data_IF_745749837065
#
_entry.id   IF_745749837065
#
_cell.length_a   1.000
_cell.length_b   1.000
_cell.length_c   1.000
_cell.angle_alpha   90.00
_cell.angle_beta   90.00
_cell.angle_gamma   90.00
#
_symmetry.space_group_name_H-M   'P 1'
#
loop_
_entity.id
_entity.type
_entity.pdbx_description
1 polymer ?
#
# COMPACT_ATOMS: atom_id res chain seq x y z
N UNK A 1 -18.77 -17.30 9.53
CA UNK A 1 -18.39 -18.40 10.40
C UNK A 1 -17.68 -19.58 10.05
N UNK A 2 -16.89 -19.83 11.09
CA UNK A 2 -16.04 -20.95 10.68
C UNK A 2 -16.66 -22.35 10.16
N UNK A 3 -17.13 -22.27 8.92
CA UNK A 3 -16.39 -22.91 7.96
C UNK A 3 -15.15 -23.35 7.74
N UNK A 4 -15.24 -24.65 7.69
CA UNK A 4 -13.79 -25.06 6.94
C UNK A 4 -12.87 -24.46 5.92
N UNK A 5 -12.06 -23.99 6.97
CA UNK A 5 -10.96 -23.27 6.30
C UNK A 5 -9.63 -23.89 5.32
N UNK A 6 -9.37 -23.76 4.35
CA UNK A 6 -7.92 -24.54 3.59
C UNK A 6 -7.20 -24.97 4.31
N UNK A 7 -6.26 -25.18 4.65
CA UNK A 7 -5.01 -25.43 5.59
C UNK A 7 -4.07 -24.14 4.86
N UNK A 8 -3.00 -23.95 5.37
CA UNK A 8 -1.42 -22.68 5.18
C UNK A 8 -1.28 -23.70 4.04
N UNK A 9 -0.29 -23.15 3.06
CA UNK A 9 0.63 -23.56 2.26
C UNK A 9 1.77 -23.28 3.38
N UNK A 10 2.88 -24.53 3.09
CA UNK A 10 4.26 -24.02 3.25
C UNK A 10 5.24 -24.00 2.12
N UNK A 11 5.23 -24.49 1.26
CA UNK A 11 5.43 -24.16 -0.54
C UNK A 11 4.70 -24.25 -1.50
N UNK A 12 5.25 -23.67 -2.46
CA UNK A 12 4.39 -23.38 -3.68
C UNK A 12 3.84 -24.98 -4.62
N UNK A 13 4.83 -25.71 -4.27
CA UNK A 13 5.09 -26.93 -4.56
C UNK A 13 3.80 -27.85 -4.21
N UNK A 14 3.00 -27.16 -3.36
CA UNK A 14 1.72 -27.85 -2.90
C UNK A 14 0.56 -27.20 -3.63
N UNK A 15 0.74 -25.99 -4.66
CA UNK A 15 -0.14 -26.24 -5.28
C UNK A 15 0.09 -26.34 -6.34
N UNK A 16 -0.50 -26.79 -7.26
CA UNK A 16 -0.49 -27.23 -8.81
C UNK A 16 -0.40 -25.96 -9.69
N UNK A 17 0.25 -25.10 -9.41
CA UNK A 17 0.65 -23.96 -10.00
C UNK A 17 1.80 -24.15 -10.72
N UNK A 18 1.57 -23.71 -12.32
CA UNK A 18 2.37 -24.29 -13.13
C UNK A 18 3.93 -23.52 -12.88
N UNK A 19 5.15 -24.41 -12.89
CA UNK A 19 6.28 -24.38 -12.82
C UNK A 19 6.88 -22.70 -12.51
N UNK A 20 6.70 -21.87 -13.39
CA UNK A 20 6.87 -20.52 -13.05
C UNK A 20 7.39 -20.01 -12.09
N UNK A 21 6.66 -20.56 -10.53
CA UNK A 21 6.94 -19.69 -9.09
C UNK A 21 7.68 -20.49 -8.03
N UNK A 22 8.52 -21.89 -8.61
CA UNK A 22 8.60 -22.72 -7.19
C UNK A 22 9.92 -22.10 -7.06
N UNK A 23 10.55 -21.34 -7.19
CA UNK A 23 12.05 -20.85 -6.68
C UNK A 23 12.04 -20.09 -5.50
N UNK A 24 11.15 -19.65 -4.68
CA UNK A 24 11.03 -18.90 -3.67
C UNK A 24 9.73 -19.19 -2.22
N UNK A 25 10.33 -19.44 -1.25
CA UNK A 25 9.28 -19.72 0.01
C UNK A 25 8.53 -18.58 -0.28
N UNK A 26 7.16 -18.84 0.16
CA UNK A 26 5.99 -18.22 0.18
C UNK A 26 6.04 -17.63 1.85
N UNK A 27 6.06 -16.03 1.33
CA UNK A 27 5.59 -14.93 2.51
C UNK A 27 4.58 -15.55 3.40
N UNK A 28 4.46 -14.59 4.66
CA UNK A 28 3.03 -15.37 5.52
C UNK A 28 1.78 -15.28 5.03
N UNK A 29 1.76 -13.86 3.92
CA UNK A 29 0.67 -13.29 3.50
C UNK A 29 0.56 -14.18 2.19
N UNK A 30 1.50 -15.01 1.73
CA UNK A 30 0.79 -15.66 0.69
C UNK A 30 0.40 -16.84 0.97
N UNK A 31 0.84 -17.34 2.05
CA UNK A 31 0.54 -18.97 2.77
C UNK A 31 -0.65 -18.86 3.59
N UNK A 32 -1.43 -17.92 3.97
CA UNK A 32 -2.61 -17.97 4.20
C UNK A 32 -3.57 -17.43 3.29
N UNK A 33 -3.37 -16.27 2.32
CA UNK A 33 -3.94 -16.11 1.51
C UNK A 33 -4.15 -16.90 0.21
N UNK A 34 -3.28 -17.24 -0.56
CA UNK A 34 -3.50 -18.17 -1.60
C UNK A 34 -4.38 -19.46 -1.85
N UNK A 35 -4.67 -20.27 -0.48
CA UNK A 35 -4.76 -21.24 0.02
C UNK A 35 -6.72 -21.02 -0.10
N UNK A 36 -7.08 -19.84 0.33
CA UNK A 36 -8.52 -19.24 0.60
C UNK A 36 -8.78 -18.75 -0.82
N UNK A 37 -7.90 -17.88 -1.74
CA UNK A 37 -8.33 -17.73 -2.74
C UNK A 37 -8.99 -18.82 -3.91
N UNK A 38 -7.69 -20.10 -4.01
CA UNK A 38 -8.18 -20.62 -4.71
C UNK A 38 -9.49 -22.06 -4.07
N UNK A 39 -9.53 -21.67 -3.08
CA UNK A 39 -10.73 -21.88 -2.71
C UNK A 39 -12.61 -21.09 -2.81
N UNK A 40 -11.92 -20.01 -3.51
CA UNK A 40 -13.34 -19.50 -3.90
C UNK A 40 -13.45 -18.59 -3.01
N UNK A 41 -13.43 -18.36 -1.44
CA UNK A 41 -13.40 -17.58 -0.32
C UNK A 41 -13.05 -15.78 -1.09
N UNK A 42 -14.51 -14.82 -0.44
CA UNK A 42 -13.71 -13.72 -0.29
C UNK A 42 -12.99 -13.26 0.76
N UNK A 43 -11.94 -12.69 1.19
CA UNK A 43 -10.98 -12.50 1.32
C UNK A 43 -10.46 -10.72 2.03
N UNK A 44 -10.67 -10.02 3.15
CA UNK A 44 -10.06 -9.34 3.54
C UNK A 44 -8.39 -9.63 4.11
N UNK A 45 -7.56 -8.94 3.44
CA UNK A 45 -5.93 -9.05 3.86
C UNK A 45 -5.24 -8.32 4.11
N UNK A 46 -5.18 -8.09 5.93
CA UNK A 46 -4.82 -6.78 6.44
C UNK A 46 -2.85 -7.31 6.34
N UNK A 47 -1.99 -6.57 6.01
CA UNK A 47 -0.41 -6.97 6.36
C UNK A 47 -0.10 -5.45 5.54
N UNK A 48 1.37 -5.13 6.10
CA UNK A 48 2.03 -3.81 5.81
C UNK A 48 2.49 -4.35 4.26
N UNK A 49 2.93 -2.94 3.83
CA UNK A 49 3.01 -2.94 2.48
C UNK A 49 4.92 -3.84 2.64
N UNK A 50 4.93 -4.39 1.15
CA UNK A 50 6.14 -5.30 0.95
C UNK A 50 5.88 -6.45 1.86
N UNK A 51 4.61 -7.08 2.06
CA UNK A 51 4.84 -8.47 2.65
C UNK A 51 4.60 -9.14 1.77
N UNK A 52 4.52 -8.90 0.56
CA UNK A 52 4.12 -10.03 -0.76
C UNK A 52 2.86 -9.82 -0.78
N UNK A 53 1.77 -8.99 -0.75
CA UNK A 53 0.20 -9.34 -1.28
C UNK A 53 -0.18 -9.27 -2.85
N UNK A 54 1.06 -8.77 -3.82
CA UNK A 54 0.64 -8.41 -5.23
C UNK A 54 0.69 -9.57 -5.47
N UNK A 55 1.80 -10.78 -5.03
CA UNK A 55 1.66 -11.86 -5.75
C UNK A 55 0.60 -13.08 -5.11
N UNK A 56 0.26 -12.40 -3.38
CA UNK A 56 -0.88 -12.94 -2.94
C UNK A 56 -2.06 -13.84 -3.50
N UNK A 57 -2.58 -12.33 -4.20
CA UNK A 57 -3.46 -12.36 -5.24
C UNK A 57 -3.75 -12.43 -6.61
N UNK A 58 -2.25 -12.39 -7.44
CA UNK A 58 -1.87 -12.65 -8.98
C UNK A 58 -1.87 -14.17 -9.17
N UNK A 59 -0.97 -14.94 -7.99
CA UNK A 59 -0.75 -15.99 -8.43
C UNK A 59 -1.82 -17.37 -8.89
N UNK A 60 -2.85 -17.02 -7.72
CA UNK A 60 -4.36 -17.75 -7.90
C UNK A 60 -5.13 -17.15 -8.79
N UNK A 61 -5.35 -15.78 -9.19
CA UNK A 61 -5.79 -16.18 -10.21
C UNK A 61 -5.36 -15.99 -11.46
N UNK A 62 -3.87 -16.07 -11.61
CA UNK A 62 -3.32 -16.50 -13.19
C UNK A 62 -3.81 -18.23 -13.28
N UNK A 63 -3.52 -18.80 -12.08
CA UNK A 63 -4.11 -19.82 -12.26
C UNK A 63 -5.07 -20.62 -12.79
N UNK A 64 -6.19 -20.12 -12.15
CA UNK A 64 -7.33 -20.25 -12.65
C UNK A 64 -7.92 -19.94 -13.95
N UNK A 65 -7.56 -18.46 -14.07
CA UNK A 65 -7.53 -18.09 -15.65
C UNK A 65 -7.02 -19.18 -16.80
N UNK A 66 -5.81 -19.64 -16.42
CA UNK A 66 -5.43 -20.67 -17.47
C UNK A 66 -5.74 -22.04 -17.13
N UNK A 67 -6.47 -22.37 -16.08
CA UNK A 67 -7.47 -23.55 -15.89
C UNK A 67 -8.55 -23.34 -16.90
N UNK A 68 -9.45 -22.20 -16.43
CA UNK A 68 -10.82 -22.21 -17.14
C UNK A 68 -10.78 -22.39 -18.70
N UNK A 69 -9.59 -22.19 -19.43
CA UNK A 69 -8.67 -22.21 -20.94
C UNK A 69 -10.37 -20.94 -21.62
N UNK A 70 -11.35 -20.36 -21.01
CA UNK A 70 -11.99 -19.03 -21.86
C UNK A 70 -10.71 -17.90 -22.35
N UNK A 71 -10.45 -17.75 -23.41
CA UNK A 71 -9.73 -17.12 -23.59
C UNK A 71 -11.19 -15.69 -23.74
N UNK A 72 -10.55 -15.02 -23.46
CA UNK A 72 -11.54 -13.53 -23.52
C UNK A 72 -12.05 -13.17 -25.17
N UNK A 73 -13.49 -13.21 -25.41
CA UNK A 73 -13.56 -12.95 -26.69
C UNK A 73 -12.93 -11.98 -27.68
N UNK A 74 -12.86 -11.99 -28.73
CA UNK A 74 -12.19 -10.58 -29.80
C UNK A 74 -13.46 -9.99 -30.16
N UNK A 75 -13.86 -8.83 -29.04
CA UNK A 75 -14.77 -8.18 -28.92
C UNK A 75 -14.61 -6.73 -29.10
N UNK A 76 -15.44 -5.95 -29.93
CA UNK A 76 -14.81 -4.15 -29.65
C UNK A 76 -15.40 -3.71 -28.42
N UNK A 77 -16.02 -4.66 -27.56
CA UNK A 77 -15.80 -3.84 -26.14
C UNK A 77 -15.53 -4.88 -25.05
N UNK A 78 -14.45 -4.46 -24.78
CA UNK A 78 -13.39 -5.39 -23.65
C UNK A 78 -13.95 -6.12 -22.06
N UNK A 79 -13.90 -7.12 -22.20
CA UNK A 79 -14.68 -7.96 -20.72
C UNK A 79 -13.76 -8.73 -19.73
N UNK A 80 -12.97 -7.68 -19.30
CA UNK A 80 -11.88 -8.83 -18.26
C UNK A 80 -12.24 -9.49 -17.66
N UNK A 81 -11.73 -11.01 -16.91
CA UNK A 81 -11.92 -11.69 -16.26
C UNK A 81 -11.09 -11.42 -15.00
N UNK A 82 -10.64 -10.48 -13.78
CA UNK A 82 -10.28 -9.89 -13.17
C UNK A 82 -9.89 -8.18 -13.21
N UNK A 83 -10.67 -7.53 -12.40
CA UNK A 83 -10.12 -6.34 -12.41
C UNK A 83 -9.41 -5.50 -11.12
N UNK A 84 -8.37 -4.97 -10.72
CA UNK A 84 -7.62 -4.63 -9.62
C UNK A 84 -7.83 -3.06 -9.96
N UNK A 85 -7.80 -2.65 -8.65
CA UNK A 85 -8.17 -1.41 -8.79
C UNK A 85 -6.79 -1.08 -7.24
N UNK A 86 -6.58 0.24 -7.86
CA UNK A 86 -5.22 0.47 -7.29
C UNK A 86 -5.54 2.00 -6.83
N UNK A 87 -5.11 2.72 -6.18
CA UNK A 87 -5.31 4.28 -5.68
C UNK A 87 -4.59 5.18 -6.62
N UNK A 88 -3.31 4.71 -6.56
CA UNK A 88 -2.19 5.37 -7.50
C UNK A 88 -1.85 4.67 -9.18
N UNK A 89 -1.49 5.73 -9.75
CA UNK A 89 -0.80 4.99 -10.97
C UNK A 89 0.87 4.46 -10.40
N UNK A 90 1.48 4.73 -9.90
CA UNK A 90 2.64 4.26 -9.44
C UNK A 90 2.71 2.73 -9.59
N UNK A 91 1.61 2.18 -7.94
CA UNK A 91 0.78 1.09 -7.51
C UNK A 91 0.58 0.53 -8.53
N UNK A 92 -0.50 1.25 -9.23
CA UNK A 92 -0.57 -0.12 -10.76
C UNK A 92 -0.01 -0.22 -11.56
N UNK A 93 1.44 0.49 -11.65
CA UNK A 93 2.44 0.28 -12.46
C UNK A 93 3.14 -0.90 -12.22
N UNK A 94 2.84 -1.09 -10.89
CA UNK A 94 4.24 -2.29 -10.32
C UNK A 94 3.30 -3.50 -10.03
N UNK A 95 1.88 -3.89 -10.04
CA UNK A 95 1.24 -4.28 -10.30
C UNK A 95 0.66 -5.26 -11.81
N UNK A 96 0.82 -4.06 -12.09
CA UNK A 96 1.17 -4.75 -13.89
C UNK A 96 2.31 -5.50 -14.22
N UNK A 97 3.38 -4.73 -14.07
CA UNK A 97 4.99 -5.29 -14.19
C UNK A 97 4.80 -6.78 -13.56
N UNK A 98 4.43 -6.97 -12.34
CA UNK A 98 3.75 -8.57 -11.55
C UNK A 98 3.45 -9.19 -12.47
N UNK A 99 2.09 -8.76 -12.73
CA UNK A 99 1.52 -9.39 -13.38
C UNK A 99 1.74 -10.39 -15.04
N UNK A 100 2.82 -9.09 -15.61
CA UNK A 100 3.14 -9.18 -16.73
C UNK A 100 4.56 -10.05 -16.41
N UNK A 101 5.07 -10.28 -15.47
CA UNK A 101 6.37 -11.23 -14.87
C UNK A 101 5.49 -12.65 -14.69
N UNK A 102 4.75 -13.11 -13.54
CA UNK A 102 3.62 -14.20 -13.72
C UNK A 102 3.02 -14.45 -15.12
N UNK A 103 2.30 -13.93 -15.48
CA UNK A 103 1.61 -14.40 -16.58
C UNK A 103 2.56 -14.80 -18.10
N UNK A 104 4.26 -14.81 -18.03
CA UNK A 104 5.34 -14.54 -18.77
C UNK A 104 5.44 -16.23 -19.95
N UNK A 105 5.04 -16.33 -20.50
CA UNK A 105 5.14 -17.68 -21.45
C UNK A 105 3.78 -18.06 -21.21
N UNK A 106 3.00 -17.33 -20.98
CA UNK A 106 1.04 -17.91 -21.21
C UNK A 106 0.77 -16.76 -22.15
N UNK A 107 -0.47 -16.97 -22.42
CA UNK A 107 -1.82 -16.68 -23.29
C UNK A 107 -2.28 -15.16 -22.14
N UNK A 108 -2.31 -15.50 -21.25
CA UNK A 108 -2.82 -14.23 -20.47
C UNK A 108 -2.26 -12.87 -20.75
N UNK A 109 -3.63 -12.10 -21.13
CA UNK A 109 -3.50 -10.36 -21.31
C UNK A 109 -3.45 -9.89 -20.38
N UNK A 110 -2.38 -8.72 -19.53
CA UNK A 110 -2.77 -7.60 -18.83
C UNK A 110 -2.64 -6.48 -19.53
N UNK A 111 -3.23 -5.26 -19.19
CA UNK A 111 -3.52 -4.52 -19.31
C UNK A 111 -3.90 -3.71 -18.17
N UNK A 112 -3.98 -1.97 -18.42
CA UNK A 112 -3.97 -1.08 -17.52
C UNK A 112 -4.54 0.25 -17.89
N UNK A 113 -5.65 0.93 -16.79
CA UNK A 113 -6.46 1.87 -17.29
C UNK A 113 -5.97 3.12 -16.01
N UNK A 114 -5.36 3.83 -16.43
CA UNK A 114 -4.48 4.66 -15.70
C UNK A 114 -4.85 6.64 -16.57
N UNK A 115 -4.54 7.71 -15.56
CA UNK A 115 -4.86 8.87 -16.13
C UNK A 115 -3.64 9.19 -16.54
N UNK A 116 -3.45 9.73 -17.71
CA UNK A 116 -1.85 10.18 -18.01
C UNK A 116 -2.21 11.84 -18.38
N UNK A 117 -0.93 12.56 -17.87
CA UNK A 117 -1.24 14.08 -17.67
C UNK A 117 -0.63 15.24 -19.03
N UNK A 118 -0.50 14.23 -20.48
CA UNK A 118 -0.24 14.75 -21.68
C UNK A 118 -1.44 14.30 -22.28
N UNK A 119 -1.85 15.28 -22.99
CA UNK A 119 -3.36 15.78 -23.52
C UNK A 119 -3.19 14.62 -24.61
N UNK A 120 -1.90 14.48 -25.38
CA UNK A 120 -1.93 13.19 -25.98
C UNK A 120 -1.24 11.97 -26.30
N UNK A 121 -1.14 11.88 -25.03
CA UNK A 121 -0.09 10.47 -24.80
C UNK A 121 -1.78 9.35 -24.08
N UNK A 122 -2.79 9.18 -24.87
CA UNK A 122 -3.99 8.18 -23.97
C UNK A 122 -3.20 6.83 -24.09
N UNK A 123 -2.42 6.60 -23.15
CA UNK A 123 -1.46 5.46 -23.04
C UNK A 123 -1.79 4.71 -21.73
N UNK A 124 -3.01 3.74 -22.56
CA UNK A 124 -2.33 2.39 -22.81
C UNK A 124 -3.57 1.53 -23.18
N UNK A 125 -4.48 1.34 -22.38
CA UNK A 125 -5.80 0.86 -22.44
C UNK A 125 -6.71 0.96 -23.79
N UNK A 126 -6.76 2.29 -24.54
CA UNK A 126 -7.30 2.35 -25.75
C UNK A 126 -6.46 2.33 -27.03
N UNK A 127 -4.78 2.63 -26.57
CA UNK A 127 -3.79 1.91 -27.67
C UNK A 127 -3.30 0.43 -27.86
N UNK A 128 -3.36 -0.01 -26.73
CA UNK A 128 -3.44 -1.44 -27.07
C UNK A 128 -4.28 -1.95 -27.50
N UNK A 129 -5.76 -1.44 -27.08
CA UNK A 129 -6.80 -2.13 -27.62
C UNK A 129 -6.83 -2.01 -29.27
N UNK A 130 -6.34 -1.15 -29.68
CA UNK A 130 -6.19 -0.44 -31.20
C UNK A 130 -5.20 -0.98 -32.03
N UNK A 131 -4.29 -1.29 -31.70
CA UNK A 131 -2.72 -2.25 -32.34
C UNK A 131 -3.69 -3.66 -32.55
N UNK A 132 -3.54 -4.42 -34.00
CA UNK A 132 -4.12 -5.46 -34.59
C UNK A 132 -3.99 -6.72 -33.34
N UNK A 133 -2.57 -6.40 -32.89
CA UNK A 133 -1.72 -7.23 -31.93
C UNK A 133 -2.19 -7.93 -30.51
N UNK A 134 -3.64 -7.58 -30.40
CA UNK A 134 -3.83 -7.19 -29.09
C UNK A 134 -5.46 -7.25 -28.69
N UNK A 135 -5.92 -8.24 -28.84
CA UNK A 135 -7.50 -7.89 -29.32
C UNK A 135 -8.50 -8.85 -27.97
N UNK A 136 -7.31 -9.27 -27.03
CA UNK A 136 -8.32 -9.37 -25.54
C UNK A 136 -7.45 -9.18 -24.55
N UNK A 137 -8.24 -8.68 -23.07
CA UNK A 137 -7.30 -8.47 -22.07
C UNK A 137 -8.03 -9.05 -20.83
N UNK A 138 -7.63 -10.14 -20.22
CA UNK A 138 -7.87 -11.03 -19.61
C UNK A 138 -7.88 -10.27 -17.51
N UNK A 139 -6.91 -9.99 -17.22
CA UNK A 139 -6.31 -8.47 -16.56
C UNK A 139 -6.75 -6.92 -16.62
N UNK A 140 -7.48 -6.58 -15.90
CA UNK A 140 -7.45 -4.94 -16.27
C UNK A 140 -7.22 -4.51 -14.90
N UNK A 141 -5.91 -4.03 -14.85
CA UNK A 141 -5.43 -2.90 -13.62
C UNK A 141 -5.68 -1.56 -14.06
N UNK A 142 -6.55 -0.42 -12.67
CA UNK A 142 -6.96 0.18 -12.95
C UNK A 142 -7.20 1.54 -11.84
N UNK A 143 -7.00 2.53 -12.12
CA UNK A 143 -7.18 3.74 -11.09
C UNK A 143 -8.51 4.11 -11.08
N UNK A 144 -9.21 4.22 -10.03
CA UNK A 144 -10.87 4.60 -10.27
C UNK A 144 -11.03 5.57 -10.85
N UNK A 145 -10.81 7.10 -11.05
CA UNK A 145 -11.41 7.73 -11.88
C UNK A 145 -10.98 7.51 -13.10
N UNK A 146 -10.10 7.01 -13.97
CA UNK A 146 -9.69 6.32 -15.06
C UNK A 146 -10.65 5.21 -15.57
N UNK A 147 -10.94 4.35 -14.76
CA UNK A 147 -11.46 2.89 -14.86
C UNK A 147 -12.82 3.86 -15.07
N UNK A 148 -13.47 4.22 -14.24
CA UNK A 148 -14.82 5.02 -14.41
C UNK A 148 -14.75 5.54 -16.03
N UNK A 149 -14.51 6.40 -16.30
CA UNK A 149 -14.37 7.14 -17.54
C UNK A 149 -14.24 6.13 -18.66
N UNK A 150 -13.58 5.20 -19.12
CA UNK A 150 -13.50 3.87 -19.94
C UNK A 150 -14.56 2.53 -19.94
N UNK A 151 -15.34 2.75 -18.30
CA UNK A 151 -16.41 2.06 -18.31
C UNK A 151 -17.83 2.63 -18.83
N UNK A 152 -17.94 4.62 -18.01
CA UNK A 152 -19.08 5.42 -18.84
C UNK A 152 -19.02 5.73 -20.24
N UNK A 153 -17.70 5.20 -21.16
CA UNK A 153 -17.29 5.60 -22.11
C UNK A 153 -18.50 4.03 -23.53
N UNK A 154 -18.32 2.74 -22.68
CA UNK A 154 -18.26 1.75 -23.04
C UNK A 154 -17.38 1.00 -23.81
N UNK A 155 -16.01 1.20 -23.55
CA UNK A 155 -14.98 0.45 -24.11
C UNK A 155 -14.48 -0.67 -23.39
N UNK A 156 -15.01 -0.67 -22.14
CA UNK A 156 -14.84 -1.89 -20.87
C UNK A 156 -16.00 -2.13 -20.63
N UNK A 157 -16.54 -3.40 -20.45
CA UNK A 157 -17.89 -4.05 -19.83
C UNK A 157 -16.97 -4.63 -18.98
N UNK A 158 -17.99 -4.92 -17.56
CA UNK A 158 -17.10 -5.68 -16.30
C UNK A 158 -18.10 -6.49 -15.87
N UNK A 159 -18.91 -7.23 -17.15
CA UNK A 159 -19.93 -8.13 -16.70
C UNK A 159 -19.25 -9.45 -16.53
N UNK A 160 -18.13 -9.57 -17.02
CA UNK A 160 -17.02 -11.07 -17.00
C UNK A 160 -16.55 -11.12 -15.79
N UNK A 161 -16.06 -10.19 -14.91
CA UNK A 161 -15.12 -9.85 -14.08
C UNK A 161 -15.69 -10.79 -12.42
N UNK A 162 -14.96 -12.39 -12.57
CA UNK A 162 -15.31 -13.56 -11.75
C UNK A 162 -13.87 -13.30 -10.94
N UNK A 163 -12.95 -11.99 -10.84
CA UNK A 163 -12.10 -11.71 -9.99
C UNK A 163 -12.10 -10.25 -9.46
N UNK A 164 -12.87 -9.49 -8.75
CA UNK A 164 -12.43 -8.21 -8.26
C UNK A 164 -11.67 -7.65 -7.25
N UNK A 165 -10.36 -7.09 -7.40
CA UNK A 165 -9.32 -6.73 -6.01
C UNK A 165 -9.60 -5.47 -5.83
N UNK A 166 -9.66 -5.07 -4.57
CA UNK A 166 -8.83 -3.46 -4.09
C UNK A 166 -7.80 -3.52 -3.54
N UNK A 167 -6.60 -3.06 -4.36
CA UNK A 167 -5.50 -3.07 -3.29
C UNK A 167 -5.09 -1.84 -2.28
N UNK A 168 -4.35 -1.73 -1.41
CA UNK A 168 -4.59 -0.35 -0.37
C UNK A 168 -5.86 0.19 -0.62
N UNK A 169 -7.16 -0.57 0.29
CA UNK A 169 -7.60 -0.04 0.16
C UNK A 169 -8.48 1.12 1.22
N UNK A 170 -7.69 0.90 2.38
CA UNK A 170 -7.32 2.12 3.14
C UNK A 170 -6.93 3.18 2.71
N UNK A 171 -6.11 3.28 1.45
CA UNK A 171 -5.91 4.48 0.78
C UNK A 171 -6.47 5.17 0.02
N UNK A 172 -7.53 3.98 -0.82
CA UNK A 172 -8.36 4.57 -1.62
C UNK A 172 -9.79 5.03 -0.82
N UNK A 173 -9.66 4.79 0.39
CA UNK A 173 -10.69 5.77 1.07
C UNK A 173 -10.45 7.23 1.40
N UNK A 174 -9.28 6.69 1.84
CA UNK A 174 -8.28 8.18 2.65
C UNK A 174 -7.92 9.33 1.07
N UNK A 175 -8.18 9.04 -0.08
CA UNK A 175 -8.39 9.36 -0.99
C UNK A 175 -9.73 9.85 -1.66
N UNK A 176 -10.62 9.83 -0.47
CA UNK A 176 -12.10 9.72 -1.44
C UNK A 176 -12.64 9.12 -2.65
N UNK A 177 -12.16 8.02 -2.94
CA UNK A 177 -12.49 7.55 -4.27
C UNK A 177 -13.65 6.19 -4.01
N UNK A 178 -13.90 6.09 -3.24
CA UNK A 178 -14.94 5.62 -2.45
C UNK A 178 -16.71 5.54 -3.72
N UNK A 179 -17.11 6.47 -3.98
CA UNK A 179 -17.89 7.09 -4.76
C UNK A 179 -17.59 6.57 -6.03
N UNK A 180 -16.32 6.79 -6.70
CA UNK A 180 -16.36 6.43 -8.02
C UNK A 180 -16.09 4.80 -8.12
N UNK A 181 -15.34 4.09 -7.17
CA UNK A 181 -15.79 2.43 -7.62
C UNK A 181 -16.80 2.34 -7.38
N UNK A 182 -17.90 2.83 -6.59
CA UNK A 182 -19.50 2.19 -6.49
C UNK A 182 -20.51 2.48 -7.24
N UNK A 183 -19.92 3.97 -8.49
CA UNK A 183 -20.13 3.95 -9.98
C UNK A 183 -19.74 3.14 -10.60
N UNK A 184 -18.43 2.84 -10.89
CA UNK A 184 -18.07 1.83 -11.64
C UNK A 184 -18.74 0.75 -11.55
N UNK A 185 -18.76 0.28 -10.35
CA UNK A 185 -19.62 -1.24 -10.14
C UNK A 185 -20.74 -1.09 -10.93
N UNK A 186 -22.03 -0.23 -10.72
CA UNK A 186 -23.09 -0.16 -11.23
C UNK A 186 -22.94 0.32 -12.46
N UNK A 187 -22.05 0.71 -13.20
CA UNK A 187 -22.16 1.64 -14.51
C UNK A 187 -21.63 0.44 -15.60
N UNK A 188 -20.64 -0.33 -14.76
CA UNK A 188 -19.96 -1.45 -15.32
C UNK A 188 -20.42 -2.46 -15.98
N UNK A 189 -22.01 -2.78 -15.15
CA UNK A 189 -22.87 -4.01 -15.20
C UNK A 189 -21.88 -5.13 -14.11
N UNK A 190 -20.98 -4.83 -13.39
CA UNK A 190 -20.08 -6.19 -12.45
C UNK A 190 -21.07 -6.77 -11.73
N UNK A 191 -21.28 -7.97 -11.77
CA UNK A 191 -21.74 -8.74 -10.87
C UNK A 191 -22.04 -8.56 -9.66
N UNK A 192 -23.25 -9.22 -8.86
CA UNK A 192 -23.18 -8.64 -7.41
C UNK A 192 -22.28 -9.60 -6.52
N UNK A 193 -22.45 -9.12 -5.05
CA UNK A 193 -21.47 -9.29 -4.52
C UNK A 193 -21.97 -11.21 -4.10
N UNK A 194 -20.74 -12.21 -4.43
CA UNK A 194 -21.20 -13.89 -4.44
C UNK A 194 -21.55 -14.31 -4.89
N UNK A 195 -22.12 -13.28 -6.93
CA UNK A 195 -21.52 -13.66 -8.03
C UNK A 195 -20.10 -14.03 -8.46
N UNK A 196 -19.27 -13.34 -8.01
CA UNK A 196 -17.70 -13.22 -8.55
C UNK A 196 -16.88 -13.31 -7.19
N UNK A 197 -15.93 -13.37 -7.10
CA UNK A 197 -14.81 -13.87 -5.94
C UNK A 197 -14.25 -12.32 -6.07
N UNK A 198 -14.31 -11.58 -4.38
CA UNK A 198 -13.96 -10.32 -4.47
C UNK A 198 -12.66 -9.89 -2.72
N UNK A 199 -11.29 -9.55 -3.70
CA UNK A 199 -10.56 -9.70 -2.73
C UNK A 199 -9.84 -8.37 -2.06
N UNK A 200 -10.20 -8.17 -0.99
CA UNK A 200 -9.38 -6.58 -0.31
C UNK A 200 -8.38 -6.47 0.27
N UNK A 201 -7.68 -5.92 0.45
CA UNK A 201 -6.29 -5.64 0.61
C UNK A 201 -5.75 -4.59 1.03
N UNK A 202 -5.61 -4.27 2.24
CA UNK A 202 -5.59 -2.57 3.30
C UNK A 202 -3.81 -3.34 3.95
N UNK A 203 -3.50 -2.09 4.81
CA UNK A 203 -2.61 -1.94 5.98
C UNK A 203 -3.67 -2.01 7.00
N UNK A 204 -4.43 -1.22 7.21
CA UNK A 204 -5.41 -0.90 8.38
C UNK A 204 -6.26 -1.81 8.19
N UNK A 205 -7.45 -1.98 8.98
CA UNK A 205 -8.73 -2.27 9.08
C UNK A 205 -9.70 -1.75 10.28
N UNK A 206 -9.42 -0.21 9.47
CA UNK A 206 -10.11 1.39 10.84
C UNK A 206 -11.89 0.82 10.22
N UNK A 207 -12.44 1.81 10.51
CA UNK A 207 -14.20 1.41 11.03
C UNK A 207 -14.41 1.81 9.21
N UNK A 208 -13.92 2.52 8.22
CA UNK A 208 -14.62 2.95 6.89
C UNK A 208 -13.84 1.46 5.97
N UNK A 209 -12.79 0.95 6.68
CA UNK A 209 -12.32 -0.57 5.50
C UNK A 209 -13.25 -1.32 6.10
N UNK A 210 -13.90 -1.58 7.27
CA UNK A 210 -14.98 -2.77 7.89
C UNK A 210 -15.80 -1.97 7.33
N UNK A 211 -16.53 -0.92 6.88
CA UNK A 211 -17.89 -0.34 6.05
C UNK A 211 -17.55 -1.28 4.62
N UNK A 212 -16.31 -0.76 4.15
CA UNK A 212 -16.13 -1.11 2.50
C UNK A 212 -16.24 -2.31 2.21
N UNK A 213 -15.53 -3.02 3.20
CA UNK A 213 -15.66 -4.93 3.11
C UNK A 213 -16.97 -5.33 3.03
N UNK A 214 -17.58 -5.03 4.05
CA UNK A 214 -19.36 -5.17 4.31
C UNK A 214 -20.02 -5.04 3.52
N UNK A 215 -19.69 -3.74 2.24
CA UNK A 215 -20.53 -3.37 1.53
C UNK A 215 -20.01 -4.11 0.35
N UNK A 216 -18.75 -4.92 0.16
CA UNK A 216 -18.32 -5.45 -1.10
C UNK A 216 -18.26 -6.89 -1.49
N UNK A 217 -17.57 -7.45 0.07
CA UNK A 217 -17.81 -8.53 0.48
C UNK A 217 -19.21 -9.56 0.67
N UNK A 218 -18.96 -11.11 0.23
CA UNK A 218 -19.90 -11.96 1.04
C UNK A 218 -19.17 -12.94 1.62
N UNK A 219 -19.81 -13.23 2.81
CA UNK A 219 -18.87 -13.80 3.89
C UNK A 219 -17.40 -14.45 3.60
N UNK A 220 -16.91 -13.35 3.80
CA UNK A 220 -15.31 -13.11 3.56
C UNK A 220 -14.76 -13.50 4.88
N UNK A 221 -13.31 -14.22 4.72
CA UNK A 221 -12.67 -14.50 5.90
C UNK A 221 -11.79 -13.44 6.31
N UNK A 222 -11.40 -13.01 7.35
CA UNK A 222 -10.25 -11.97 7.74
C UNK A 222 -9.08 -12.38 7.75
N UNK A 223 -7.91 -12.11 6.88
CA UNK A 223 -6.77 -12.75 7.21
C UNK A 223 -5.74 -11.84 7.42
N UNK A 224 -4.93 -11.78 8.57
CA UNK A 224 -4.43 -10.99 9.80
C UNK A 224 -3.00 -11.61 9.36
N UNK A 225 -1.85 -11.01 9.05
CA UNK A 225 -0.21 -10.94 9.12
C UNK A 225 0.22 -10.17 10.26
N UNK A 226 0.79 -10.51 11.48
CA UNK A 226 1.55 -9.28 12.30
C UNK A 226 0.76 -8.48 12.68
N UNK A 227 0.64 -7.15 13.63
CA UNK A 227 -0.02 -6.72 14.26
C UNK A 227 -1.07 -5.60 13.15
N UNK A 228 -1.83 -5.77 12.88
CA UNK A 228 -2.87 -4.96 11.76
C UNK A 228 -2.89 -3.43 12.41
N UNK A 229 -2.71 -2.58 11.48
CA UNK A 229 -1.97 -1.28 11.70
C UNK A 229 -1.24 -1.11 12.43
N UNK A 230 0.02 -1.96 12.73
CA UNK A 230 1.07 -1.84 14.07
C UNK A 230 1.95 -1.13 13.09
N UNK A 231 3.28 -0.97 13.64
CA UNK A 231 4.39 -0.26 13.49
C UNK A 231 5.70 -1.72 13.26
N UNK A 232 6.19 -1.89 12.23
CA UNK A 232 6.85 -2.71 11.45
C UNK A 232 8.17 -2.95 12.17
N UNK A 233 8.31 -4.41 12.73
CA UNK A 233 9.06 -4.54 13.89
C UNK A 233 10.83 -4.58 13.83
N UNK A 234 10.82 -4.76 11.85
CA UNK A 234 11.99 -4.46 11.30
C UNK A 234 12.52 -2.89 11.22
N UNK A 235 11.92 -1.96 11.73
CA UNK A 235 12.24 -0.93 12.02
C UNK A 235 12.25 -0.22 13.25
N UNK A 236 13.34 0.17 13.58
CA UNK A 236 13.84 0.76 14.46
C UNK A 236 13.71 2.07 14.80
N UNK A 237 12.73 2.41 15.39
CA UNK A 237 11.86 3.55 15.75
C UNK A 237 12.32 4.64 16.88
N UNK A 238 12.98 5.95 16.82
CA UNK A 238 13.21 6.95 17.17
C UNK A 238 12.91 8.26 17.22
N UNK A 239 12.47 8.55 18.60
CA UNK A 239 11.68 9.93 19.06
C UNK A 239 12.78 11.33 19.49
N UNK A 240 12.59 12.22 18.76
CA UNK A 240 13.33 13.77 19.43
C UNK A 240 12.53 14.63 20.09
N UNK A 241 12.31 15.24 21.11
CA UNK A 241 11.30 16.81 21.21
C UNK A 241 12.41 17.39 20.50
N UNK A 242 11.75 17.93 19.58
CA UNK A 242 12.28 19.27 18.70
C UNK A 242 11.34 20.40 18.83
N UNK A 243 12.05 21.68 19.30
CA UNK A 243 11.05 23.07 18.47
C UNK A 243 11.59 23.08 17.21
N UNK A 244 10.45 23.34 16.47
CA UNK A 244 10.30 23.71 15.42
C UNK A 244 11.60 24.50 14.71
N UNK A 245 11.74 25.86 15.69
CA UNK A 245 12.96 25.94 14.64
C UNK A 245 14.07 25.74 14.98
N UNK A 246 14.48 24.35 15.66
CA UNK A 246 15.42 23.57 15.89
C UNK A 246 15.81 22.31 15.11
N UNK A 247 14.17 21.66 14.41
CA UNK A 247 13.85 20.46 13.67
C UNK A 247 15.07 20.37 12.67
N UNK A 248 15.60 21.30 11.40
CA UNK A 248 16.58 22.00 10.62
C UNK A 248 17.92 21.68 11.10
N UNK A 249 18.64 21.85 12.26
CA UNK A 249 19.62 21.82 12.96
C UNK A 249 19.98 20.00 13.52
N UNK A 250 18.88 19.78 14.01
CA UNK A 250 18.80 18.84 14.40
C UNK A 250 18.69 17.04 13.10
N UNK A 251 18.19 17.64 12.04
CA UNK A 251 18.06 17.25 11.18
C UNK A 251 19.65 16.70 10.44
N UNK A 252 20.12 18.01 9.82
CA UNK A 252 21.36 17.81 9.43
C UNK A 252 22.60 17.04 11.09
N UNK A 253 22.45 16.90 11.91
CA UNK A 253 23.35 16.41 12.85
C UNK A 253 23.18 15.00 12.47
N UNK A 254 21.62 14.14 13.00
CA UNK A 254 21.23 12.86 11.97
C UNK A 254 22.20 12.56 11.02
N UNK A 255 21.84 13.39 9.43
CA UNK A 255 22.61 12.94 8.37
C UNK A 255 23.59 13.11 8.29
N UNK A 256 24.78 13.77 9.80
CA UNK A 256 26.16 13.55 9.49
C UNK A 256 26.39 12.60 10.22
N UNK A 257 25.52 12.04 10.81
CA UNK A 257 25.97 10.77 12.19
C UNK A 257 25.26 9.46 11.05
N UNK A 258 24.15 9.35 10.12
CA UNK A 258 23.96 8.08 9.65
C UNK A 258 24.75 8.30 8.64
N UNK A 259 25.08 9.30 7.69
CA UNK A 259 25.97 9.37 6.48
C UNK A 259 25.06 9.49 5.72
N UNK A 260 25.36 9.14 3.81
CA UNK A 260 24.74 9.66 2.74
C UNK A 260 24.14 8.13 2.21
N UNK A 261 23.21 7.78 3.37
CA UNK A 261 22.44 6.02 3.08
C UNK A 261 20.94 6.91 2.70
N UNK A 262 20.64 6.35 2.28
CA UNK A 262 18.95 6.81 1.47
C UNK A 262 18.33 7.19 2.57
N UNK A 263 17.75 8.46 2.65
CA UNK A 263 16.84 8.80 3.61
C UNK A 263 15.48 9.79 2.69
N UNK A 264 14.36 9.17 3.44
CA UNK A 264 13.58 9.88 2.81
C UNK A 264 12.44 10.24 3.91
N UNK A 265 12.74 12.13 3.67
CA UNK A 265 12.29 12.74 4.96
C UNK A 265 11.01 13.27 4.30
N UNK A 266 10.30 12.71 5.15
CA UNK A 266 8.76 13.40 5.05
C UNK A 266 8.36 15.12 6.08
N UNK A 267 7.85 16.34 5.25
CA UNK A 267 7.44 17.58 5.87
C UNK A 267 5.49 17.47 5.17
N UNK A 268 4.90 18.66 5.84
CA UNK A 268 3.96 19.15 6.40
C UNK A 268 3.47 19.58 4.56
N UNK A 269 4.57 20.40 4.83
CA UNK A 269 3.95 21.53 3.07
C UNK A 269 5.25 21.63 2.37
N UNK A 270 4.32 21.85 1.18
CA UNK A 270 4.90 21.73 -0.28
C UNK A 270 6.24 22.93 -0.27
N UNK A 271 5.80 23.71 0.07
CA UNK A 271 7.24 25.05 0.22
C UNK A 271 8.28 24.92 1.44
N UNK A 272 8.08 23.86 2.64
CA UNK A 272 8.91 23.14 3.15
C UNK A 272 9.65 22.44 3.06
N UNK A 273 9.33 21.74 1.45
CA UNK A 273 10.04 20.43 0.97
C UNK A 273 10.64 21.00 0.05
N UNK A 274 10.72 21.96 -0.75
CA UNK A 274 11.87 22.61 -1.26
C UNK A 274 12.88 23.02 -0.74
N UNK A 275 12.09 24.47 -0.07
CA UNK A 275 13.22 24.99 0.84
C UNK A 275 14.75 24.20 1.68
N UNK A 276 13.69 22.99 2.37
CA UNK A 276 14.75 21.82 3.02
C UNK A 276 15.69 21.23 2.13
N UNK A 277 15.19 20.81 0.93
CA UNK A 277 15.87 20.26 0.29
C UNK A 277 17.31 20.99 -0.75
N UNK A 278 16.72 22.53 -0.96
CA UNK A 278 17.99 23.42 -1.41
C UNK A 278 18.36 23.62 0.21
N UNK A 279 18.13 23.86 1.53
CA UNK A 279 19.17 24.06 2.09
C UNK A 279 20.09 23.04 2.31
N UNK A 280 19.53 21.75 2.59
CA UNK A 280 20.50 20.63 2.24
C UNK A 280 21.35 20.34 1.41
N UNK A 281 21.22 20.74 0.39
CA UNK A 281 22.08 20.79 -0.89
C UNK A 281 22.97 21.58 -0.61
N UNK A 282 22.79 22.73 -0.32
CA UNK A 282 23.98 23.96 -0.11
C UNK A 282 24.58 23.65 1.19
N UNK A 283 24.24 22.77 2.06
CA UNK A 283 25.12 22.16 3.56
C UNK A 283 25.92 20.78 3.05
N UNK A 284 25.65 20.68 1.60
CA UNK A 284 26.50 19.44 1.00
C UNK A 284 26.23 18.43 1.36
N UNK A 285 25.10 18.03 1.32
CA UNK A 285 23.60 17.04 1.81
C UNK A 285 23.15 16.73 0.21
N UNK A 286 23.20 15.95 -1.06
CA UNK A 286 23.04 16.09 -2.17
C UNK A 286 21.20 15.60 -1.84
N UNK A 287 20.64 16.71 -2.19
CA UNK A 287 19.28 16.08 -2.14
C UNK A 287 17.77 16.86 -2.71
N UNK A 288 16.84 16.10 -3.25
CA UNK A 288 15.55 16.40 -3.84
C UNK A 288 14.55 16.41 -3.59
N UNK A 289 14.12 17.05 -4.03
CA UNK A 289 12.14 16.67 -3.07
C UNK A 289 11.20 16.35 -3.99
N UNK A 290 10.20 16.06 -3.87
CA UNK A 290 8.80 15.79 -4.17
C UNK A 290 7.63 16.11 -3.51
N UNK A 291 6.52 16.88 -4.52
CA UNK A 291 5.40 16.89 -3.72
C UNK A 291 3.97 17.46 -5.12
N UNK A 292 2.63 17.49 -4.59
CA UNK A 292 2.05 18.14 -5.70
C UNK A 292 2.07 18.98 -6.60
N UNK A 293 2.98 20.07 -6.28
CA UNK A 293 2.93 20.73 -7.53
C UNK A 293 4.33 20.77 -8.37
N UNK A 294 5.23 19.72 -8.13
CA UNK A 294 5.62 19.26 -9.56
C UNK A 294 4.91 18.77 -10.63
N UNK A 295 5.57 18.89 -11.73
CA UNK A 295 5.49 18.13 -12.90
C UNK A 295 6.01 16.34 -12.63
N UNK A 296 4.97 16.00 -12.98
CA UNK A 296 5.37 14.45 -13.01
C UNK A 296 6.32 14.14 -13.66
N UNK A 297 7.21 14.86 -14.82
CA UNK A 297 8.43 14.55 -15.27
C UNK A 297 9.43 14.55 -14.61
N UNK A 298 9.28 15.40 -13.78
CA UNK A 298 10.24 16.15 -12.67
C UNK A 298 10.24 14.90 -11.24
N UNK A 299 8.68 14.40 -10.95
CA UNK A 299 8.41 14.00 -9.69
C UNK A 299 9.19 12.29 -10.46
N UNK A 300 9.13 12.28 -11.43
CA UNK A 300 10.03 10.85 -12.08
C UNK A 300 11.64 11.25 -12.18
N UNK A 301 12.30 11.90 -12.29
CA UNK A 301 13.16 12.52 -12.11
C UNK A 301 14.08 12.55 -10.68
N UNK A 302 13.22 13.22 -10.19
CA UNK A 302 13.76 12.92 -8.21
C UNK A 302 13.44 11.76 -8.24
N UNK A 303 12.84 10.53 -8.58
CA UNK A 303 12.72 9.41 -8.10
C UNK A 303 13.94 8.34 -8.21
N UNK A 304 14.14 8.68 -9.69
CA UNK A 304 15.52 8.33 -10.56
C UNK A 304 16.72 8.54 -9.80
N UNK A 305 16.74 9.87 -9.72
CA UNK A 305 17.65 10.36 -8.97
C UNK A 305 17.79 9.78 -7.49
N UNK A 306 16.98 9.93 -6.71
CA UNK A 306 16.90 8.95 -5.47
C UNK A 306 17.66 7.52 -5.64
N UNK A 307 16.75 7.00 -6.50
CA UNK A 307 16.90 5.48 -7.00
C UNK A 307 18.54 4.57 -7.15
N UNK A 308 19.24 5.42 -8.08
CA UNK A 308 20.58 6.01 -8.13
C UNK A 308 21.19 6.21 -7.36
N UNK A 309 21.16 6.86 -6.23
CA UNK A 309 21.65 7.32 -5.02
C UNK A 309 22.22 8.87 -5.72
N UNK A 310 22.60 9.45 -6.68
CA UNK A 310 22.67 10.50 -7.07
C UNK A 310 22.56 11.54 -6.08
N UNK A 311 21.37 11.69 -5.66
CA UNK A 311 20.41 12.44 -4.60
C UNK A 311 20.31 11.49 -3.52
N UNK A 312 20.72 10.82 -2.60
CA UNK A 312 20.24 9.93 -1.30
C UNK A 312 19.44 10.54 -0.60
N UNK A 313 19.15 11.70 -0.74
CA UNK A 313 17.88 12.61 0.39
C UNK A 313 16.68 12.67 -0.42
N UNK A 314 15.71 12.20 -0.31
CA UNK A 314 14.44 12.60 -1.03
C UNK A 314 13.44 13.17 0.05
N UNK A 315 13.27 14.73 -0.22
CA UNK A 315 12.04 15.53 0.80
C UNK A 315 10.93 15.12 0.19
N UNK A 316 9.74 14.66 0.70
CA UNK A 316 8.54 14.99 0.39
C UNK A 316 7.46 14.97 1.23
N UNK A 317 6.04 15.76 0.62
CA UNK A 317 4.84 15.41 1.62
C UNK A 317 4.30 14.24 1.60
N UNK A 318 3.76 14.20 2.80
CA UNK A 318 2.81 12.73 2.70
C UNK A 318 1.82 12.52 1.04
N UNK A 319 1.59 13.21 0.61
CA UNK A 319 0.37 13.14 -0.42
C UNK A 319 1.01 12.25 -1.64
N UNK A 320 2.60 13.19 -1.75
CA UNK A 320 3.36 13.09 -2.80
C UNK A 320 4.07 11.89 -2.72
N UNK A 321 4.29 10.79 -1.45
CA UNK A 321 5.10 10.01 -1.56
C UNK A 321 4.12 8.90 -1.17
N UNK A 322 2.80 9.20 -0.77
CA UNK A 322 1.50 8.11 -0.99
C UNK A 322 1.82 7.35 -2.35
N UNK A 323 2.07 5.84 -2.44
CA UNK A 323 1.85 5.06 -4.08
C UNK A 323 3.10 4.82 -4.93
N UNK A 324 4.19 6.09 -4.52
CA UNK A 324 5.11 6.00 -4.62
C UNK A 324 6.04 4.35 -3.57
N UNK A 325 6.27 3.11 -4.98
CA UNK A 325 6.79 2.50 -4.66
C UNK A 325 8.63 2.67 -4.85
N UNK A 326 9.42 3.30 -3.52
CA UNK A 326 10.37 3.81 -3.15
C UNK A 326 11.39 2.90 -2.80
N UNK A 327 12.36 1.96 -3.25
CA UNK A 327 13.01 0.93 -2.98
C UNK A 327 13.99 1.09 -2.73
N UNK A 328 14.25 0.40 -1.49
CA UNK A 328 16.11 0.57 -0.47
C UNK A 328 15.84 1.90 0.30
N UNK A 329 15.00 2.25 0.61
CA UNK A 329 14.91 3.26 1.78
C UNK A 329 15.52 2.53 2.85
N UNK A 330 16.71 3.03 3.68
CA UNK A 330 17.23 2.71 4.31
C UNK A 330 16.67 3.81 5.94
N UNK A 331 16.40 4.66 5.61
CA UNK A 331 15.93 5.30 6.68
C UNK A 331 15.03 6.28 6.28
N UNK A 332 13.84 6.74 7.31
CA UNK A 332 12.99 7.62 7.25
C UNK A 332 12.86 7.91 8.11
N UNK A 333 12.57 9.86 7.80
CA UNK A 333 11.99 10.57 9.19
C UNK A 333 11.48 11.44 8.74
N UNK A 334 10.36 11.34 9.65
CA UNK A 334 9.35 12.53 9.83
C UNK A 334 9.80 13.59 10.35
N UNK A 335 10.19 14.73 9.58
CA UNK A 335 10.25 16.16 10.01
C UNK A 335 9.34 16.20 10.48
N UNK A 336 8.58 16.46 10.01
CA UNK A 336 7.13 17.18 10.74
C UNK A 336 6.25 15.44 11.11
N UNK A 337 5.88 15.77 11.99
CA UNK A 337 4.59 14.12 12.62
C UNK A 337 3.38 14.10 11.61
N UNK A 338 2.92 13.04 11.49
CA UNK A 338 1.73 13.07 10.35
C UNK A 338 0.33 13.57 11.98
N UNK A 339 -0.66 13.50 10.96
CA UNK A 339 -1.93 14.00 11.09
C UNK A 339 -2.75 13.32 12.15
N UNK A 340 -2.25 11.68 11.87
CA UNK A 340 -3.09 10.20 11.90
C UNK A 340 -1.73 9.00 12.36
N UNK A 341 -2.24 8.09 13.15
CA UNK A 341 -1.54 7.18 13.17
C UNK A 341 -1.40 6.38 12.70
N UNK A 342 -2.71 5.84 11.43
CA UNK A 342 -2.75 5.05 10.16
C UNK A 342 -1.36 5.67 9.30
N UNK A 343 -1.28 7.25 8.99
CA UNK A 343 -0.36 7.51 8.33
C UNK A 343 1.26 7.66 8.60
N UNK A 344 1.50 7.76 10.34
CA UNK A 344 2.73 6.88 10.83
C UNK A 344 3.25 5.88 10.21
N UNK A 345 2.39 5.24 10.62
CA UNK A 345 2.63 3.60 10.36
C UNK A 345 3.23 3.36 8.51
N UNK A 346 2.32 3.88 7.65
CA UNK A 346 2.60 3.87 6.39
C UNK A 346 3.89 4.59 5.95
N UNK A 347 4.23 5.82 6.77
CA UNK A 347 5.41 6.65 6.73
C UNK A 347 6.51 5.45 6.95
N UNK A 348 6.37 5.38 8.38
CA UNK A 348 7.61 4.05 8.91
C UNK A 348 8.06 3.25 7.97
N UNK A 349 6.66 2.40 7.50
CA UNK A 349 6.93 1.20 6.65
C UNK A 349 7.53 1.54 5.15
N UNK A 350 7.91 2.64 4.48
CA UNK A 350 8.59 2.88 3.45
C UNK A 350 10.12 2.33 3.91
N UNK A 351 10.75 1.72 4.88
CA UNK A 351 12.17 1.26 5.15
C UNK A 351 11.44 0.06 6.15
N UNK A 352 12.59 -0.98 6.30
CA UNK A 352 12.24 -1.96 6.75
C UNK A 352 11.93 -3.40 5.92
N UNK A 353 12.33 -3.43 4.81
CA UNK A 353 11.26 -4.11 3.77
C UNK A 353 12.10 -5.55 3.52
N UNK A 354 11.09 -7.15 3.42
CA UNK A 354 11.49 -8.14 3.20
C UNK A 354 13.60 -8.93 3.78
N UNK A 355 12.87 -8.66 5.17
CA UNK A 355 13.93 -9.27 6.20
C UNK A 355 14.74 -8.03 6.11
N UNK A 356 15.31 -6.52 5.79
CA UNK A 356 16.57 -5.85 6.06
C UNK A 356 15.51 -5.19 7.12
N UNK A 357 16.74 -4.54 8.16
CA UNK A 357 16.37 -3.67 9.36
C UNK A 357 16.51 -2.29 8.53
N UNK A 358 15.58 -1.41 8.93
CA UNK A 358 15.10 -0.23 9.11
C UNK A 358 15.51 0.81 10.08
N UNK A 359 15.86 2.43 9.38
CA UNK A 359 15.54 2.93 11.21
C UNK A 359 14.56 4.17 10.17
N UNK A 360 13.74 4.72 11.36
CA UNK A 360 12.84 5.71 11.44
C UNK A 360 13.20 6.68 12.82
N UNK A 361 13.12 7.67 12.27
CA UNK A 361 13.47 9.13 13.23
C UNK A 361 11.96 10.14 12.97
N UNK A 362 11.70 10.24 14.52
CA UNK A 362 10.37 10.88 14.00
C UNK A 362 10.63 12.43 15.45
N UNK A 363 10.56 14.06 14.58
CA UNK A 363 10.64 14.86 15.77
C UNK A 363 9.02 14.85 15.96
N UNK A 364 9.04 15.66 17.34
CA UNK A 364 7.98 15.84 17.95
C UNK A 364 8.21 17.02 18.74
N UNK A 365 7.59 18.12 17.98
CA UNK A 365 7.26 19.29 18.91
C UNK A 365 6.29 19.64 19.94
N UNK A 366 6.23 19.95 21.27
CA UNK A 366 5.26 19.52 21.94
C UNK A 366 4.60 20.97 22.11
N UNK A 367 4.79 22.48 21.29
CA UNK A 367 4.21 23.29 21.05
C UNK A 367 2.82 23.66 20.34
N UNK A 368 3.38 22.37 19.48
CA UNK A 368 2.26 21.98 18.20
C UNK A 368 1.10 21.17 18.34
N UNK A 369 0.27 21.85 18.05
CA UNK A 369 -1.32 21.14 18.88
C UNK A 369 -1.92 20.14 17.73
N UNK A 370 -1.25 19.05 17.11
CA UNK A 370 -1.69 18.27 16.15
C UNK A 370 -0.80 17.43 16.50
N UNK A 371 0.73 17.07 17.07
CA UNK A 371 1.67 16.41 17.45
C UNK A 371 0.87 16.02 19.20
N UNK A 372 0.52 16.47 20.16
CA UNK A 372 -0.18 16.12 20.88
C UNK A 372 -1.09 15.67 20.81
N UNK A 373 -2.22 15.82 20.03
CA UNK A 373 -3.38 15.19 19.70
C UNK A 373 -3.19 13.92 18.73
N UNK A 374 -1.72 13.80 18.33
CA UNK A 374 -1.34 12.11 18.12
C UNK A 374 -0.73 11.53 19.40
N UNK A 375 -0.07 11.77 20.32
CA UNK A 375 0.61 11.55 21.06
C UNK A 375 -0.04 10.38 22.00
N UNK A 376 -1.41 10.04 22.51
CA UNK A 376 -1.66 9.10 23.11
C UNK A 376 -1.49 7.60 22.36
N UNK A 377 -2.73 7.64 20.72
CA UNK A 377 -2.24 7.30 19.89
C UNK A 377 -1.62 6.40 19.83
N UNK A 378 -0.50 7.29 19.36
CA UNK A 378 0.90 6.64 19.07
C UNK A 378 1.54 6.11 20.19
N UNK A 379 1.45 6.22 21.49
CA UNK A 379 2.39 5.75 22.82
C UNK A 379 1.41 4.17 22.64
N UNK A 380 0.16 4.28 22.27
CA UNK A 380 -0.90 2.74 22.62
C UNK A 380 -0.25 2.17 21.32
N UNK A 381 0.49 3.10 20.05
CA UNK A 381 0.78 1.72 19.19
C UNK A 381 2.49 1.28 19.57
N UNK A 382 3.41 2.49 19.69
CA UNK A 382 4.28 2.16 20.45
C UNK A 382 4.30 0.79 21.04
N UNK A 383 3.74 0.71 22.00
CA UNK A 383 3.79 -0.39 23.31
C UNK A 383 3.07 -1.28 22.66
N UNK A 384 2.31 -1.35 21.34
CA UNK A 384 1.58 -2.67 20.95
C UNK A 384 2.61 -3.38 20.12
N UNK A 385 3.61 -2.43 19.71
CA UNK A 385 5.06 -2.73 18.73
C UNK A 385 6.11 -3.28 19.41
N UNK A 386 5.99 -3.23 20.53
CA UNK A 386 7.47 -3.12 21.98
C UNK A 386 8.40 -2.40 21.07
N UNK A 387 8.19 -1.62 20.66
CA UNK A 387 8.85 0.04 20.76
C UNK A 387 9.10 1.07 21.70
N UNK A 388 10.47 0.97 22.51
CA UNK A 388 10.94 2.10 23.59
C UNK A 388 9.95 3.31 22.94
N UNK A 389 9.10 3.76 24.47
CA UNK A 389 8.58 4.85 24.15
C UNK A 389 9.20 6.43 25.15
N UNK A 390 9.74 7.25 24.44
CA UNK A 390 10.51 7.92 25.44
C UNK A 390 10.07 8.58 26.79
N UNK A 391 10.64 8.45 27.72
CA UNK A 391 10.10 8.87 29.02
C UNK A 391 9.09 10.08 29.20
N UNK A 392 10.18 11.43 28.12
CA UNK A 392 9.26 12.48 28.29
C UNK A 392 7.79 12.58 27.29
N UNK A 393 7.55 11.34 26.50
CA UNK A 393 6.34 11.42 25.64
C UNK A 393 5.72 10.71 26.35
N UNK A 394 5.67 10.02 27.84
CA UNK A 394 4.61 9.55 28.89
C UNK A 394 3.99 10.32 29.62
N UNK A 395 5.18 11.42 30.07
CA UNK A 395 4.86 12.08 31.07
C UNK A 395 3.24 13.36 30.48
N UNK A 396 3.62 13.60 29.32
CA UNK A 396 2.18 14.20 28.28
C UNK A 396 1.19 13.56 28.59
N UNK A 397 1.24 12.41 29.09
CA UNK A 397 -0.22 11.35 29.01
C UNK A 397 -0.76 11.80 30.49
N UNK A 398 -0.23 11.82 31.37
CA UNK A 398 -0.81 12.31 32.81
C UNK A 398 -0.92 13.43 32.49
N UNK A 399 -0.45 14.54 32.09
CA UNK A 399 -1.39 16.42 31.80
C UNK A 399 -2.63 16.10 31.29
N UNK A 400 -3.00 15.12 30.24
CA UNK A 400 -4.55 14.62 29.29
C UNK A 400 -5.33 14.18 29.91
N UNK A 401 -4.78 13.14 30.86
CA UNK A 401 -6.06 11.85 31.90
C UNK A 401 -6.69 12.78 32.90
N UNK A 402 -6.80 14.11 33.09
CA UNK A 402 -6.80 14.47 34.68
C UNK A 402 -8.36 15.12 33.87
N UNK A 403 -8.53 15.19 32.56
CA UNK A 403 -9.98 15.75 32.01
C UNK A 403 -10.92 14.90 31.52
N UNK A 404 -10.71 13.66 31.84
CA UNK A 404 -11.86 13.07 30.65
C UNK A 404 -11.85 11.27 31.44
N UNK A 405 -12.78 11.16 32.30
CA UNK A 405 -13.29 9.86 32.66
C UNK A 405 -14.31 9.80 32.88
N UNK A 406 -15.05 9.63 31.77
CA UNK A 406 -16.77 8.79 32.22
C UNK A 406 -16.60 7.67 30.72
N UNK A 407 -16.71 6.26 30.75
CA UNK A 407 -17.45 5.49 29.71
C UNK A 407 -16.59 5.31 28.79
N UNK A 408 -16.59 3.93 28.73
CA UNK A 408 -17.08 2.53 28.22
C UNK A 408 -16.39 1.32 28.09
N UNK A 409 -16.88 0.54 28.33
CA UNK A 409 -16.25 -0.98 29.09
C UNK A 409 -16.24 -1.98 27.50
N UNK A 410 -15.02 -3.00 27.59
CA UNK A 410 -14.50 -3.84 27.04
C UNK A 410 -15.12 -4.54 26.31
N UNK A 411 -14.59 -5.54 24.76
CA UNK A 411 -15.40 -5.75 24.00
C UNK A 411 -14.17 -7.16 23.82
N UNK A 412 -14.30 -8.42 23.91
CA UNK A 412 -13.26 -9.71 24.41
C UNK A 412 -12.56 -9.67 22.40
N UNK A 413 -11.38 -10.12 22.79
CA UNK A 413 -10.41 -10.29 21.69
C UNK A 413 -9.98 -11.43 22.09
N UNK A 414 -10.13 -12.26 21.68
CA UNK A 414 -9.27 -13.74 21.35
C UNK A 414 -7.99 -13.29 20.56
N UNK A 415 -7.02 -13.54 21.60
CA UNK A 415 -5.29 -12.87 21.03
C UNK A 415 -5.10 -14.38 21.19
N UNK A 416 -4.89 -15.18 19.77
CA UNK A 416 -4.25 -15.91 19.66
C UNK A 416 -2.45 -15.97 19.70
N UNK A 417 -1.75 -15.85 20.78
CA UNK A 417 -0.22 -16.01 20.87
C UNK A 417 0.07 -17.46 20.01
N UNK A 418 1.24 -17.05 18.71
CA UNK A 418 1.89 -17.47 18.06
C UNK A 418 2.58 -17.95 19.37
N UNK A 419 2.85 -19.29 19.12
CA UNK A 419 4.15 -19.91 20.06
C UNK A 419 5.30 -20.04 19.11
N UNK A 420 6.41 -19.37 19.56
CA UNK A 420 7.59 -19.28 18.32
C UNK A 420 8.73 -20.51 19.38
N UNK A 421 8.81 -21.35 17.95
CA UNK A 421 9.55 -22.17 17.86
C UNK A 421 11.08 -21.65 17.29
N UNK A 422 11.77 -21.42 18.29
CA UNK A 422 13.11 -20.61 17.62
C UNK A 422 13.66 -22.14 16.90
N UNK A 423 14.39 -21.37 15.67
CA UNK A 423 15.44 -22.51 14.66
C UNK A 423 16.24 -21.92 14.57
N UNK A 424 17.11 -22.02 14.41
CA UNK A 424 19.01 -21.92 13.70
C UNK A 424 19.16 -22.00 12.43
#
# INVERSE_FOLDING_TARGET
GSGNLPDRINSFSELSLRSLIMENKPTPIQKAGIPLILGGRDIVACSQTGSGKTAAFLLPIIHFILEEGEISSQNSVQKPSCLIVAPTRELAIQIKDQARKFAKDSMIKSAWAIRSRRSHEVIECAYVMMEEEHRWVDILIATPGRLLDIVSRGIVSLEKVKFFVLDEADRMLDMGFLPEVKRMIAEGNMGCKGSRQTLMFSATFAYDVRQCAEEFLQDYVFVSVGIVGGVNKDVEQEFHQVDRFKKRSKLKEILEEVGLIKTLVFVETKKNADFLASWLSENKFPTTSIHGDRLQSQREGALNDFRSGRFPILVSTAVAARGLDIKGVEHVVNYDLPKTVDEYVHRVGRTGRVGNKGRATSFYDGNEASDRSLTQELIKLLKQGDVKVPDWMSADDTTINNNNDSSHSNANLVNTAAEEEEWD
#
